data_IF_645549392114
#
_entry.id   IF_645549392114
#
_cell.length_a   1.000
_cell.length_b   1.000
_cell.length_c   1.000
_cell.angle_alpha   90.00
_cell.angle_beta   90.00
_cell.angle_gamma   90.00
#
_symmetry.space_group_name_H-M   'P 1'
#
loop_
_entity.id
_entity.type
_entity.pdbx_description
1 polymer ?
#
# COMPACT_ATOMS: atom_id res chain seq x y z
N UNK A 1 -6.02 14.49 25.01
CA UNK A 1 -5.34 15.56 23.94
C UNK A 1 -4.48 14.26 23.41
N UNK A 2 -4.64 14.27 21.38
CA UNK A 2 -3.93 13.33 21.03
C UNK A 2 -2.43 13.70 21.12
N UNK A 3 -2.06 12.07 21.10
CA UNK A 3 -0.74 12.06 20.66
C UNK A 3 -0.11 13.26 19.35
N UNK A 4 -0.75 12.99 18.48
CA UNK A 4 -0.70 14.32 17.18
C UNK A 4 -0.20 15.83 17.83
N UNK A 5 -0.83 16.26 18.57
CA UNK A 5 -0.45 17.65 18.77
C UNK A 5 1.01 17.55 19.66
N UNK A 6 1.40 16.77 20.24
CA UNK A 6 2.20 16.69 21.40
C UNK A 6 4.06 16.89 20.37
N UNK A 7 3.69 16.02 18.81
CA UNK A 7 4.72 16.18 18.29
C UNK A 7 4.81 16.98 17.04
N UNK A 8 3.69 17.45 17.20
CA UNK A 8 3.54 18.64 15.64
C UNK A 8 3.17 20.24 16.15
N UNK A 9 3.39 20.01 17.77
CA UNK A 9 3.29 21.96 18.03
C UNK A 9 1.68 22.50 17.27
N UNK A 10 1.18 23.71 18.08
CA UNK A 10 0.37 24.42 18.14
C UNK A 10 -0.15 25.10 16.70
N UNK A 11 1.28 24.69 15.58
CA UNK A 11 0.82 25.97 14.59
C UNK A 11 1.19 25.09 13.35
N UNK A 12 0.03 24.20 13.04
CA UNK A 12 -0.24 23.55 12.41
C UNK A 12 -1.51 23.91 11.91
N UNK A 13 -1.74 24.97 11.04
CA UNK A 13 -2.83 25.39 10.38
C UNK A 13 -2.42 24.84 8.74
N UNK A 14 -2.84 23.22 8.77
CA UNK A 14 -3.03 22.42 7.68
C UNK A 14 -3.56 23.03 6.76
N UNK A 15 -3.31 23.96 6.39
CA UNK A 15 -3.41 24.59 4.64
C UNK A 15 -3.96 23.32 4.04
N UNK A 16 -4.88 23.16 3.70
CA UNK A 16 -4.63 21.92 2.41
C UNK A 16 -4.21 22.56 1.27
N UNK A 17 -3.21 22.32 1.11
CA UNK A 17 -2.58 22.67 -0.47
C UNK A 17 -3.99 21.94 -1.58
N UNK A 18 -4.99 22.82 -1.41
CA UNK A 18 -6.01 22.41 -2.68
C UNK A 18 -4.70 22.66 -4.01
N UNK A 19 -4.42 21.71 -4.22
CA UNK A 19 -3.65 22.15 -5.48
C UNK A 19 -4.30 21.58 -6.23
N UNK A 20 -5.53 22.75 -7.32
CA UNK A 20 -6.31 22.46 -8.39
C UNK A 20 -5.23 22.34 -9.18
N UNK A 21 -6.07 21.75 -10.52
CA UNK A 21 -5.39 21.33 -11.78
C UNK A 21 -4.26 22.75 -12.51
N UNK A 22 -4.55 24.08 -11.63
CA UNK A 22 -4.13 25.13 -12.00
C UNK A 22 -2.95 25.16 -11.73
N UNK A 23 -2.18 25.01 -10.61
CA UNK A 23 -0.95 24.62 -9.22
C UNK A 23 -0.11 23.77 -10.31
N UNK A 24 -0.40 22.68 -11.14
CA UNK A 24 0.26 21.84 -11.52
C UNK A 24 1.24 22.49 -12.91
N UNK A 25 0.55 23.36 -12.88
CA UNK A 25 1.93 24.64 -14.17
C UNK A 25 0.46 24.06 -15.57
N UNK A 26 0.08 25.00 -15.90
CA UNK A 26 -0.57 25.26 -17.19
C UNK A 26 -0.22 24.51 -18.41
N UNK A 27 0.91 23.94 -18.45
CA UNK A 27 1.81 23.50 -19.80
C UNK A 27 0.96 22.26 -20.37
N UNK A 28 -0.16 22.65 -21.32
CA UNK A 28 -0.94 21.71 -22.28
C UNK A 28 0.15 20.12 -22.40
N UNK A 29 1.41 19.61 -22.29
CA UNK A 29 2.56 18.50 -22.32
C UNK A 29 3.36 18.80 -22.08
N UNK A 30 3.92 18.22 -21.10
CA UNK A 30 5.14 18.29 -20.36
C UNK A 30 6.23 17.68 -21.82
N UNK A 31 6.07 17.24 -22.74
CA UNK A 31 7.28 16.89 -23.53
C UNK A 31 8.04 17.45 -23.80
N UNK A 32 8.21 18.87 -23.65
CA UNK A 32 9.32 19.65 -23.80
C UNK A 32 10.12 19.60 -22.87
N UNK A 33 10.13 18.82 -21.79
CA UNK A 33 10.78 18.58 -20.61
C UNK A 33 11.34 17.40 -20.66
N UNK A 34 11.27 16.31 -21.11
CA UNK A 34 11.43 15.14 -22.09
C UNK A 34 13.16 15.50 -22.49
N UNK A 35 13.99 14.60 -22.04
CA UNK A 35 15.71 14.72 -22.43
C UNK A 35 15.54 13.92 -23.59
N UNK A 36 16.74 14.31 -25.10
CA UNK A 36 16.92 13.87 -25.75
C UNK A 36 16.45 12.01 -25.75
N UNK A 37 17.35 11.52 -25.36
CA UNK A 37 16.93 9.92 -24.82
C UNK A 37 15.80 9.36 -24.02
N UNK A 38 14.81 9.61 -23.63
CA UNK A 38 13.53 9.91 -22.85
C UNK A 38 12.71 10.38 -24.13
N UNK A 39 12.86 11.44 -24.38
CA UNK A 39 11.98 11.40 -25.83
C UNK A 39 11.74 10.44 -27.14
N UNK A 40 13.13 9.59 -27.36
CA UNK A 40 13.22 8.44 -28.05
C UNK A 40 13.14 7.16 -27.65
N UNK A 41 12.76 7.36 -26.33
CA UNK A 41 12.27 5.71 -25.95
C UNK A 41 11.02 6.17 -25.74
N UNK A 42 10.05 7.38 -25.20
CA UNK A 42 9.05 7.10 -25.80
C UNK A 42 8.30 7.37 -27.03
N UNK A 43 9.06 7.68 -28.41
CA UNK A 43 9.00 7.18 -29.94
C UNK A 43 8.64 5.82 -30.15
N UNK A 44 9.94 5.10 -29.42
CA UNK A 44 10.27 3.73 -29.78
C UNK A 44 8.29 2.92 -28.88
N UNK A 45 8.50 3.03 -27.75
CA UNK A 45 7.70 2.69 -26.95
C UNK A 45 6.35 3.04 -27.58
N UNK A 46 6.18 4.11 -27.81
CA UNK A 46 4.77 4.60 -28.37
C UNK A 46 4.42 3.66 -29.89
N UNK A 47 5.58 3.04 -30.69
CA UNK A 47 5.50 2.93 -31.93
C UNK A 47 5.37 1.31 -31.83
N UNK A 48 5.62 0.66 -31.04
CA UNK A 48 5.71 -0.95 -30.08
C UNK A 48 4.06 -0.76 -29.49
N UNK A 49 3.44 0.26 -28.85
CA UNK A 49 2.27 0.09 -28.28
C UNK A 49 1.22 0.07 -29.30
N UNK A 50 1.27 0.70 -30.46
CA UNK A 50 0.64 1.05 -31.79
C UNK A 50 0.60 -0.41 -32.59
N UNK A 51 1.95 -1.23 -32.40
CA UNK A 51 2.15 -2.61 -33.50
C UNK A 51 1.46 -3.54 -32.36
N UNK A 52 1.39 -3.50 -31.57
CA UNK A 52 0.42 -4.58 -30.20
C UNK A 52 -0.74 -4.64 -30.21
N UNK A 53 -1.01 -3.28 -30.13
CA UNK A 53 -2.69 -2.99 -29.57
C UNK A 53 -3.33 -2.57 -30.67
N UNK A 54 -2.86 -2.11 -31.72
CA UNK A 54 -3.53 -1.40 -32.83
C UNK A 54 -4.43 -0.11 -32.75
N UNK A 55 -4.26 0.47 -31.56
CA UNK A 55 -4.51 1.51 -30.99
C UNK A 55 -3.29 2.77 -30.50
N UNK A 56 -3.78 4.34 -30.44
CA UNK A 56 -2.60 4.71 -30.13
C UNK A 56 -2.75 4.33 -28.68
N UNK A 57 -1.49 5.42 -27.99
CA UNK A 57 -0.89 5.43 -26.83
C UNK A 57 -1.34 6.49 -25.81
N UNK A 58 -2.37 7.46 -26.25
CA UNK A 58 -3.02 8.21 -25.92
C UNK A 58 -4.26 7.92 -25.72
N UNK A 59 -5.00 6.95 -26.15
CA UNK A 59 -6.26 6.59 -25.70
C UNK A 59 -6.48 5.69 -24.75
N UNK A 60 -5.75 5.12 -24.16
CA UNK A 60 -5.34 3.95 -23.25
C UNK A 60 -4.77 5.49 -21.80
N UNK A 61 -5.67 5.61 -21.00
CA UNK A 61 -5.82 6.28 -20.13
C UNK A 61 -4.69 5.95 -18.74
N UNK A 62 -4.72 4.53 -18.50
CA UNK A 62 -4.56 3.28 -17.74
C UNK A 62 -2.98 3.52 -18.02
N UNK A 63 -2.13 3.46 -19.33
CA UNK A 63 -1.22 3.69 -19.44
C UNK A 63 -0.19 4.46 -19.06
N UNK A 64 0.75 4.05 -18.58
CA UNK A 64 1.77 4.30 -17.45
C UNK A 64 3.03 3.54 -18.03
N UNK A 65 4.17 4.45 -18.33
CA UNK A 65 5.64 4.19 -19.31
C UNK A 65 6.70 4.36 -19.01
N UNK A 66 7.95 3.56 -17.64
CA UNK A 66 8.84 3.93 -17.17
C UNK A 66 9.67 4.17 -18.46
N UNK A 67 10.07 5.82 -18.23
CA UNK A 67 11.11 6.55 -19.18
C UNK A 67 12.49 6.07 -18.98
N UNK A 68 13.07 5.50 -17.93
CA UNK A 68 14.42 5.14 -17.23
C UNK A 68 14.97 4.16 -17.83
N UNK A 69 14.13 2.92 -18.84
CA UNK A 69 14.57 1.68 -19.24
C UNK A 69 14.64 2.24 -20.77
N UNK A 70 15.73 0.88 -21.30
CA UNK A 70 15.88 0.75 -22.72
C UNK A 70 14.97 0.63 -23.15
N UNK A 71 14.77 0.96 -24.78
CA UNK A 71 13.69 0.23 -26.17
C UNK A 71 13.56 -0.75 -26.03
N UNK A 72 14.34 -1.98 -25.94
CA UNK A 72 13.99 -3.30 -25.70
C UNK A 72 13.74 -3.99 -24.31
N UNK A 73 13.57 -3.45 -23.09
CA UNK A 73 13.20 -3.80 -21.90
C UNK A 73 12.38 -2.85 -21.16
N UNK A 74 11.83 -2.71 -21.72
CA UNK A 74 10.10 -1.78 -21.22
C UNK A 74 9.43 -2.15 -20.61
N UNK A 75 9.40 -1.23 -19.32
CA UNK A 75 8.67 -1.74 -18.55
C UNK A 75 6.99 -0.40 -18.45
N UNK A 76 6.25 -1.38 -18.54
CA UNK A 76 4.96 -0.51 -18.96
C UNK A 76 3.68 -1.14 -18.40
N UNK A 77 2.12 -0.19 -17.98
CA UNK A 77 1.05 -0.80 -17.58
C UNK A 77 0.50 -1.48 -18.82
N UNK A 78 1.10 -1.84 -19.73
CA UNK A 78 -0.06 -1.71 -21.34
C UNK A 78 -0.50 -3.52 -21.01
N UNK A 79 -0.17 -4.05 -20.30
CA UNK A 79 -0.32 -5.40 -20.48
C UNK A 79 -1.09 -5.87 -19.40
N UNK A 80 -0.96 -5.34 -18.49
CA UNK A 80 -1.26 -5.87 -17.04
C UNK A 80 -2.38 -5.03 -16.35
N UNK A 81 -2.71 -3.65 -16.89
CA UNK A 81 -3.38 -2.51 -16.20
C UNK A 81 -3.08 -2.25 -15.18
N UNK A 82 -1.37 -2.23 -14.65
CA UNK A 82 -1.21 -2.53 -12.96
C UNK A 82 0.12 -1.32 -13.72
N UNK A 83 0.47 -0.33 -12.44
CA UNK A 83 1.22 0.43 -12.36
C UNK A 83 2.63 -0.12 -12.55
N UNK A 84 3.82 0.26 -13.40
CA UNK A 84 5.14 -0.61 -13.07
C UNK A 84 5.40 0.19 -11.68
N UNK A 85 6.44 -1.43 -11.27
CA UNK A 85 6.67 -1.01 -9.82
C UNK A 85 7.92 0.01 -10.11
N UNK A 86 7.48 0.86 -8.76
CA UNK A 86 8.85 1.91 -8.57
C UNK A 86 10.05 1.14 -8.03
N UNK A 87 10.90 2.38 -8.55
CA UNK A 87 12.48 1.85 -8.14
C UNK A 87 12.93 2.60 -7.83
N UNK A 88 14.01 2.94 -7.00
CA UNK A 88 15.02 3.48 -6.56
C UNK A 88 15.76 4.71 -7.50
N UNK A 89 15.59 4.35 -8.83
CA UNK A 89 16.15 5.17 -9.80
C UNK A 89 14.57 6.14 -10.16
N UNK A 90 15.30 7.40 -10.63
CA UNK A 90 14.88 8.61 -10.82
C UNK A 90 14.23 9.07 -12.17
N UNK A 91 14.02 7.33 -11.89
CA UNK A 91 13.33 7.47 -13.87
C UNK A 91 11.80 8.07 -14.15
N UNK A 92 11.01 9.18 -14.94
CA UNK A 92 9.75 9.06 -14.85
C UNK A 92 8.91 8.67 -15.42
N UNK A 93 7.88 8.36 -14.93
CA UNK A 93 6.64 7.22 -15.19
C UNK A 93 5.71 8.48 -15.96
N UNK A 94 5.62 8.08 -17.54
CA UNK A 94 4.81 9.11 -18.22
C UNK A 94 3.70 8.43 -18.67
N UNK A 95 2.64 8.92 -18.44
CA UNK A 95 1.39 8.91 -19.03
C UNK A 95 0.96 9.52 -20.23
N UNK A 96 1.00 8.70 -21.53
CA UNK A 96 0.71 9.21 -22.31
C UNK A 96 -0.52 9.80 -22.65
N UNK A 97 -1.47 9.73 -21.88
CA UNK A 97 -2.97 10.32 -22.35
C UNK A 97 -3.17 11.72 -21.92
N UNK A 98 -2.38 12.04 -20.71
CA UNK A 98 -2.58 13.29 -19.97
C UNK A 98 -1.12 13.63 -20.51
N UNK A 99 -0.23 13.25 -21.18
CA UNK A 99 1.27 14.09 -21.63
C UNK A 99 1.95 14.43 -20.43
N UNK A 100 2.34 14.35 -19.56
CA UNK A 100 2.85 14.40 -18.46
C UNK A 100 3.51 13.16 -17.74
N UNK A 101 4.11 13.31 -16.79
CA UNK A 101 4.81 12.76 -15.86
C UNK A 101 3.89 12.43 -14.69
N UNK A 102 3.99 10.90 -14.11
CA UNK A 102 3.39 10.72 -12.52
C UNK A 102 3.63 11.91 -11.16
N UNK A 103 2.81 12.18 -11.02
CA UNK A 103 3.20 13.01 -9.94
C UNK A 103 3.57 12.38 -8.42
N UNK A 104 4.29 12.71 -7.49
CA UNK A 104 4.83 12.31 -6.12
C UNK A 104 3.90 11.77 -5.47
N UNK A 105 2.74 12.93 -4.98
CA UNK A 105 1.07 12.51 -4.82
C UNK A 105 0.78 11.05 -5.30
N UNK A 106 0.88 11.08 -6.97
CA UNK A 106 0.21 9.97 -7.13
C UNK A 106 0.58 8.59 -7.22
N UNK A 107 1.97 8.49 -7.11
CA UNK A 107 3.00 7.13 -6.64
C UNK A 107 2.97 7.16 -5.22
N UNK A 108 2.84 8.33 -3.95
CA UNK A 108 2.21 7.43 -2.70
C UNK A 108 0.57 7.23 -2.40
N UNK A 109 0.03 7.85 -3.88
CA UNK A 109 -1.73 7.32 -3.64
C UNK A 109 -1.45 5.62 -4.37
N UNK A 110 -0.65 5.53 -5.24
CA UNK A 110 -0.80 4.18 -5.89
C UNK A 110 0.06 2.96 -4.87
N UNK A 111 1.18 3.81 -3.91
CA UNK A 111 1.69 2.91 -2.26
C UNK A 111 0.65 2.70 -1.46
N UNK A 112 -0.90 3.25 -1.75
CA UNK A 112 -1.64 3.21 -0.65
C UNK A 112 -1.68 4.32 0.27
N UNK A 113 -0.90 5.17 0.60
CA UNK A 113 -0.91 6.40 1.23
C UNK A 113 -1.99 6.99 0.93
N UNK A 114 -2.70 7.45 2.45
CA UNK A 114 -3.75 8.35 2.48
C UNK A 114 -3.92 9.85 2.20
N UNK A 115 -3.35 10.11 1.03
CA UNK A 115 -2.84 11.47 0.07
C UNK A 115 -3.99 11.97 -0.45
N UNK A 116 -5.09 11.56 -0.52
CA UNK A 116 -6.33 11.81 -1.55
C UNK A 116 -7.56 11.92 -0.21
N UNK A 117 -8.09 13.32 -0.20
CA UNK A 117 -9.56 12.96 0.92
C UNK A 117 -10.14 11.88 0.25
N UNK A 118 -10.27 11.13 -0.53
CA UNK A 118 -11.61 10.14 0.01
C UNK A 118 -10.91 8.87 -0.18
N UNK A 119 -9.65 8.41 -0.39
CA UNK A 119 -8.71 7.81 0.21
C UNK A 119 -8.52 7.55 1.98
N UNK A 120 -8.01 8.89 2.59
CA UNK A 120 -8.17 9.10 4.08
C UNK A 120 -9.40 8.79 4.76
N UNK A 121 -10.42 9.30 4.03
CA UNK A 121 -12.18 9.16 4.77
C UNK A 121 -11.95 7.16 4.76
N UNK A 122 -11.75 6.56 3.84
CA UNK A 122 -11.94 5.36 3.30
C UNK A 122 -11.11 4.38 4.88
N UNK A 123 -10.57 5.15 4.88
CA UNK A 123 -9.36 4.40 6.01
C UNK A 123 -9.33 4.71 7.23
N UNK A 124 -10.54 5.85 7.25
CA UNK A 124 -10.64 6.77 9.26
C UNK A 124 -9.79 7.56 9.47
N UNK A 125 -8.48 8.17 8.67
CA UNK A 125 -7.15 8.40 8.96
C UNK A 125 -6.89 9.90 8.74
N UNK A 126 -6.78 10.58 9.04
CA UNK A 126 -6.36 12.06 8.41
C UNK A 126 -5.06 11.88 7.23
N UNK A 127 -5.51 12.62 6.44
CA UNK A 127 -5.24 12.62 4.94
C UNK A 127 -3.16 13.03 5.63
N UNK A 128 -2.62 12.29 4.89
CA UNK A 128 -1.43 12.79 5.03
C UNK A 128 -0.29 13.92 4.41
N UNK A 129 -0.12 14.79 5.03
CA UNK A 129 0.55 15.90 4.52
C UNK A 129 1.47 15.95 3.56
N UNK A 130 1.38 16.52 2.34
CA UNK A 130 2.66 16.34 1.18
C UNK A 130 2.90 18.07 0.98
N UNK A 131 3.91 18.24 1.56
CA UNK A 131 4.61 19.61 1.72
C UNK A 131 6.29 18.94 0.22
N UNK A 132 7.06 18.31 0.55
CA UNK A 132 8.31 18.01 -0.13
C UNK A 132 8.15 17.39 -1.45
N UNK A 133 7.97 17.78 -2.80
CA UNK A 133 7.73 16.98 -3.55
C UNK A 133 9.08 15.98 -4.25
N UNK A 134 10.11 16.20 -3.67
CA UNK A 134 11.21 15.56 -4.03
C UNK A 134 11.40 14.69 -3.09
N UNK A 135 11.68 14.75 -2.01
CA UNK A 135 11.68 13.66 -0.73
C UNK A 135 10.31 12.68 -1.12
N UNK A 136 9.17 13.06 -1.44
CA UNK A 136 8.14 12.16 -1.61
C UNK A 136 8.49 11.34 -2.80
N UNK A 137 9.07 11.23 -3.51
CA UNK A 137 9.70 10.85 -4.75
C UNK A 137 10.52 9.84 -4.46
N UNK A 138 11.10 10.11 -3.60
CA UNK A 138 12.18 8.92 -3.26
C UNK A 138 11.84 8.03 -1.93
N UNK A 139 10.92 8.67 -0.85
CA UNK A 139 10.13 7.44 -0.24
C UNK A 139 9.51 6.54 -0.79
N UNK A 140 8.43 7.06 -2.04
CA UNK A 140 7.56 5.96 -3.22
C UNK A 140 8.49 5.08 -3.52
N UNK A 141 9.57 5.98 -3.96
CA UNK A 141 10.68 4.59 -4.83
C UNK A 141 11.25 3.58 -3.68
N UNK A 142 11.56 3.66 -2.23
CA UNK A 142 11.55 2.71 -1.26
C UNK A 142 10.80 2.12 -0.08
N UNK A 143 9.45 2.33 -0.31
CA UNK A 143 8.07 2.19 0.46
C UNK A 143 7.32 0.19 -0.08
N UNK A 144 7.70 -0.16 0.86
CA UNK A 144 6.55 -1.08 0.59
C UNK A 144 4.80 -0.69 0.63
N UNK A 145 3.94 -1.44 -0.33
CA UNK A 145 2.86 -0.77 -0.59
C UNK A 145 2.11 -0.94 0.57
N UNK A 146 1.23 0.46 1.62
CA UNK A 146 1.07 0.20 2.70
C UNK A 146 -0.28 -0.79 3.26
N UNK A 147 -0.62 -1.31 2.14
CA UNK A 147 -1.43 -2.45 2.27
C UNK A 147 -0.60 -4.01 2.93
N UNK A 148 0.66 -3.82 2.26
CA UNK A 148 1.61 -5.00 2.56
C UNK A 148 1.90 -4.72 4.07
N UNK A 149 2.41 -3.45 4.51
CA UNK A 149 2.74 -2.97 5.47
C UNK A 149 1.93 -3.18 7.00
N UNK A 150 0.43 -2.69 6.74
CA UNK A 150 -0.36 -3.15 7.69
C UNK A 150 -0.85 -4.47 8.06
N UNK A 151 -0.84 -5.37 7.02
CA UNK A 151 -0.80 -6.77 7.20
C UNK A 151 -0.13 -7.45 7.87
N UNK A 152 1.31 -7.23 7.81
CA UNK A 152 2.39 -7.75 8.27
C UNK A 152 2.26 -6.95 10.28
N UNK A 153 2.09 -5.84 10.17
CA UNK A 153 1.56 -5.16 11.74
C UNK A 153 0.45 -6.02 11.99
N UNK A 154 -0.82 -6.40 11.38
CA UNK A 154 -2.06 -6.98 12.05
C UNK A 154 -0.95 -8.30 12.18
N UNK A 155 -0.98 -9.21 11.65
CA UNK A 155 0.27 -10.58 12.09
C UNK A 155 0.90 -10.70 13.05
N UNK A 156 1.86 -9.65 13.19
CA UNK A 156 2.52 -9.78 14.23
C UNK A 156 1.89 -9.24 15.72
N UNK A 157 0.41 -8.29 15.68
CA UNK A 157 -0.30 -7.98 16.90
C UNK A 157 -0.78 -8.88 17.42
N UNK A 158 -1.45 -10.18 16.40
CA UNK A 158 -1.98 -11.40 16.19
C UNK A 158 -1.74 -12.67 17.07
N UNK A 159 -0.14 -12.87 16.74
CA UNK A 159 0.62 -13.62 17.16
C UNK A 159 1.51 -13.24 18.36
N UNK A 160 1.37 -12.12 18.95
CA UNK A 160 2.34 -11.46 20.38
C UNK A 160 1.19 -11.51 21.19
N UNK A 161 1.19 -12.56 21.85
CA UNK A 161 0.46 -12.27 23.27
C UNK A 161 0.61 -11.85 24.25
N UNK A 162 0.03 -10.70 24.85
CA UNK A 162 0.59 -9.79 25.80
C UNK A 162 1.12 -10.37 27.23
N UNK A 163 2.53 -10.38 27.87
CA UNK A 163 3.22 -11.44 28.74
C UNK A 163 2.31 -11.57 29.91
N UNK A 164 1.61 -10.40 30.01
CA UNK A 164 1.03 -10.08 31.26
C UNK A 164 -0.56 -10.95 31.31
N UNK A 165 -1.40 -11.59 30.24
CA UNK A 165 -2.34 -11.76 30.08
C UNK A 165 -2.04 -13.37 30.24
N UNK A 166 -1.06 -13.70 29.79
CA UNK A 166 -0.42 -15.16 30.00
C UNK A 166 -0.16 -16.10 31.50
N UNK A 167 0.12 -14.76 31.78
CA UNK A 167 0.52 -14.60 33.70
C UNK A 167 -0.89 -14.57 34.33
N UNK A 168 -1.93 -13.78 33.92
CA UNK A 168 -2.87 -14.00 34.21
C UNK A 168 -3.54 -15.19 34.23
N UNK A 169 -4.08 -16.20 32.90
CA UNK A 169 -4.40 -16.47 32.63
C UNK A 169 -3.71 -18.13 33.49
N UNK A 170 -2.20 -17.73 33.87
CA UNK A 170 -1.59 -19.01 34.19
C UNK A 170 -2.34 -19.09 36.01
N UNK A 171 -2.39 -18.21 36.51
CA UNK A 171 -3.05 -18.21 37.70
C UNK A 171 -4.53 -18.42 37.66
N UNK A 172 -5.08 -18.13 37.05
CA UNK A 172 -6.38 -18.23 37.01
C UNK A 172 -7.02 -20.03 36.52
N UNK A 173 -6.11 -20.58 35.75
CA UNK A 173 -5.68 -22.26 35.51
C UNK A 173 -5.15 -22.66 36.75
N UNK A 174 -4.16 -21.92 37.52
CA UNK A 174 -3.41 -22.54 38.82
C UNK A 174 -3.98 -24.13 39.62
N UNK A 175 -5.37 -23.50 39.76
CA UNK A 175 -6.41 -24.51 40.11
C UNK A 175 -6.88 -25.86 39.96
N UNK A 176 -6.49 -25.54 38.48
CA UNK A 176 -7.13 -27.40 37.89
C UNK A 176 -5.86 -27.79 37.89
N UNK A 177 -4.32 -27.75 38.16
CA UNK A 177 -3.62 -28.61 38.04
C UNK A 177 -4.15 -29.80 39.59
N UNK A 178 -4.33 -30.77 39.11
CA UNK A 178 -4.68 -31.56 40.67
C UNK A 178 -3.24 -31.85 41.56
N UNK A 179 -3.56 -31.96 42.75
CA UNK A 179 -2.40 -31.79 43.68
C UNK A 179 -1.45 -33.07 43.22
N UNK A 180 0.04 -33.86 42.81
CA UNK A 180 0.48 -34.60 42.74
C UNK A 180 0.25 -35.94 43.17
N UNK A 181 -0.15 -35.69 44.73
CA UNK A 181 -1.26 -36.53 45.93
C UNK A 181 -2.03 -37.16 45.61
N UNK A 182 -2.75 -36.25 45.60
CA UNK A 182 -4.25 -36.66 45.60
C UNK A 182 -4.30 -38.01 44.03
N UNK A 183 -4.54 -39.06 45.07
CA UNK A 183 -5.71 -40.66 44.59
C UNK A 183 -6.14 -40.07 43.62
N UNK A 184 -6.52 -40.83 42.28
CA UNK A 184 -7.43 -40.68 41.20
C UNK A 184 -8.69 -40.54 41.57
N UNK A 185 -9.29 -39.94 42.45
CA UNK A 185 -10.97 -39.66 42.43
C UNK A 185 -11.47 -39.90 40.63
N UNK A 186 -12.29 -40.13 40.57
CA UNK A 186 -12.87 -40.61 39.43
C UNK A 186 -13.89 -39.35 39.32
N UNK A 187 -12.73 -38.54 37.91
CA UNK A 187 -13.34 -37.18 37.45
C UNK A 187 -14.33 -37.40 36.68
N UNK A 188 -15.88 -37.35 37.14
CA UNK A 188 -16.87 -37.40 36.53
C UNK A 188 -17.21 -35.79 35.92
N UNK A 189 -16.53 -35.51 34.94
CA UNK A 189 -16.76 -34.60 33.82
C UNK A 189 -18.22 -33.43 34.32
N UNK A 190 -18.07 -32.68 34.76
CA UNK A 190 -18.75 -31.82 34.79
C UNK A 190 -19.17 -30.77 33.66
N UNK A 191 -20.55 -30.90 32.79
CA UNK A 191 -20.34 -30.34 31.90
C UNK A 191 -20.55 -28.45 31.52
N UNK A 192 -20.18 -27.93 32.33
CA UNK A 192 -19.90 -26.22 32.59
C UNK A 192 -18.71 -25.77 31.62
N UNK A 193 -17.92 -26.96 31.33
CA UNK A 193 -16.74 -26.00 30.86
C UNK A 193 -16.94 -25.54 29.11
N UNK A 194 -17.12 -24.24 28.87
CA UNK A 194 -17.28 -23.78 27.42
C UNK A 194 -16.06 -24.21 26.91
N UNK A 195 -15.91 -25.46 26.37
CA UNK A 195 -15.27 -25.81 25.60
C UNK A 195 -15.13 -24.44 23.99
N UNK A 196 -14.55 -23.88 24.10
CA UNK A 196 -14.24 -23.52 22.56
C UNK A 196 -14.75 -24.62 21.54
N UNK A 197 -15.15 -24.58 20.17
CA UNK A 197 -15.70 -25.27 19.35
C UNK A 197 -14.31 -25.43 18.69
N UNK A 198 -13.77 -26.76 18.85
CA UNK A 198 -12.72 -26.71 17.88
C UNK A 198 -13.15 -26.78 16.08
N UNK A 199 -12.61 -25.92 15.85
CA UNK A 199 -13.03 -25.15 14.37
C UNK A 199 -13.00 -26.57 13.41
N UNK A 200 -13.98 -26.92 13.33
CA UNK A 200 -13.98 -28.36 12.32
C UNK A 200 -13.65 -27.57 10.50
N UNK A 201 -12.38 -27.69 10.27
CA UNK A 201 -11.90 -27.46 8.95
C UNK A 201 -12.71 -28.34 8.37
N UNK A 202 -13.97 -27.87 7.69
CA UNK A 202 -14.86 -29.13 6.40
C UNK A 202 -13.87 -28.87 5.09
N UNK A 203 -13.07 -30.12 4.85
CA UNK A 203 -12.47 -30.07 3.50
C UNK A 203 -13.32 -30.13 2.60
N UNK A 204 -13.93 -29.42 1.58
CA UNK A 204 -14.51 -29.39 0.96
C UNK A 204 -13.98 -29.83 0.02
N UNK A 205 -13.54 -30.90 -0.88
CA UNK A 205 -12.75 -31.38 -2.05
C UNK A 205 -13.30 -30.95 -3.05
N UNK A 206 -13.05 -30.41 -3.73
CA UNK A 206 -13.10 -29.66 -5.09
C UNK A 206 -12.87 -30.79 -6.16
N UNK A 207 -13.71 -31.32 -6.78
CA UNK A 207 -13.43 -32.34 -7.43
C UNK A 207 -13.55 -31.11 -9.30
N UNK A 208 -12.47 -31.57 -9.70
CA UNK A 208 -12.50 -31.22 -11.09
C UNK A 208 -12.52 -31.70 -12.30
#
# INVERSE_FOLDING_TARGET
>A
MGMVQKLYGRHYDLHPLNISPEDVGHAKSWNYLLNQREGRALRVVKAMYRKRFKQPAAANKNLVIFLGDSPPRVTWSACSNRIPTFRTNSGKLFIPAQKRWMCPRERLAALGFPVVPALALSYGVPMLPFRDRHRAAQVAGNSMHFGCVLLVQFLALACFTPRGLLLQQRQNCQWLLPDPDSEPEQLSCKPNLICWPASTTTSAAVKS
#
